data_IF_344628957024
#
_entry.id   IF_344628957024
#
_cell.length_a   1.000
_cell.length_b   1.000
_cell.length_c   1.000
_cell.angle_alpha   90.00
_cell.angle_beta   90.00
_cell.angle_gamma   90.00
#
_symmetry.space_group_name_H-M   'P 1'
#
loop_
_entity.id
_entity.type
_entity.pdbx_description
1 polymer ?
#
# COMPACT_ATOMS: atom_id res chain seq x y z
N UNK A 1 1.85 2.15 6.39
CA UNK A 1 1.13 1.60 7.72
C UNK A 1 -0.13 2.28 7.54
N UNK A 2 -1.17 1.37 7.87
CA UNK A 2 -1.94 1.76 8.10
C UNK A 2 -2.85 1.40 9.75
N UNK A 3 -3.27 2.37 10.18
CA UNK A 3 -3.64 2.25 12.00
C UNK A 3 -5.58 2.81 11.80
N UNK A 4 -5.93 1.48 12.51
CA UNK A 4 -7.68 2.55 12.51
C UNK A 4 -7.86 2.76 13.99
N UNK A 5 -8.21 3.66 14.07
CA UNK A 5 -8.69 3.55 15.31
C UNK A 5 -10.00 3.98 15.36
N UNK A 6 -10.98 3.39 16.68
CA UNK A 6 -12.25 2.91 16.49
C UNK A 6 -12.66 4.70 17.69
N UNK A 7 -13.87 5.22 17.48
CA UNK A 7 -14.14 6.16 18.51
C UNK A 7 -13.93 5.73 19.80
N UNK A 8 -14.23 4.24 20.19
CA UNK A 8 -14.05 4.07 21.49
C UNK A 8 -12.96 3.42 22.28
N UNK A 9 -11.85 4.15 21.69
CA UNK A 9 -10.22 3.90 21.64
C UNK A 9 -10.14 3.07 20.96
N UNK A 10 -10.45 1.44 20.55
CA UNK A 10 -9.50 0.83 20.18
C UNK A 10 -9.29 1.12 19.12
N UNK A 11 -7.71 0.41 19.09
CA UNK A 11 -6.62 0.64 17.85
C UNK A 11 -6.14 -0.44 17.21
N UNK A 12 -6.55 -1.01 16.00
CA UNK A 12 -6.13 -1.77 14.99
C UNK A 12 -4.97 -1.09 14.35
N UNK A 13 -3.86 -1.99 14.04
CA UNK A 13 -2.18 -1.43 13.42
C UNK A 13 -1.87 -3.11 12.47
N UNK A 14 -2.81 -4.07 12.60
CA UNK A 14 -2.75 -5.21 11.77
C UNK A 14 -3.35 -5.38 10.82
N UNK A 15 -3.10 -5.37 9.52
CA UNK A 15 -3.86 -4.56 8.34
C UNK A 15 -5.23 -6.40 7.93
N UNK A 16 -4.80 -7.57 8.87
CA UNK A 16 -5.54 -7.64 8.34
C UNK A 16 -7.34 -7.93 9.39
N UNK A 17 -7.19 -7.56 10.61
CA UNK A 17 -7.65 -6.66 11.48
C UNK A 17 -8.58 -5.51 11.03
N UNK A 18 -7.78 -4.15 10.69
CA UNK A 18 -8.00 -3.41 9.98
C UNK A 18 -9.08 -4.21 8.62
N UNK A 19 -8.75 -4.73 7.85
CA UNK A 19 -9.26 -4.96 6.38
C UNK A 19 -11.23 -5.80 7.28
N UNK A 20 -11.25 -6.11 8.05
CA UNK A 20 -12.02 -6.97 8.89
C UNK A 20 -12.93 -6.17 9.04
N UNK A 21 -12.36 -5.16 9.76
CA UNK A 21 -13.21 -4.01 10.74
C UNK A 21 -13.94 -3.15 9.69
N UNK A 22 -13.49 -2.78 8.33
CA UNK A 22 -13.32 -1.96 7.26
C UNK A 22 -14.49 -2.74 6.20
N UNK A 23 -14.79 -4.15 6.06
CA UNK A 23 -15.72 -4.69 5.73
C UNK A 23 -17.32 -4.59 5.72
N UNK A 24 -17.73 -4.57 6.62
CA UNK A 24 -19.12 -4.08 6.52
C UNK A 24 -19.14 -2.24 5.85
N UNK A 25 -18.45 -1.73 6.18
CA UNK A 25 -18.52 -0.02 5.12
C UNK A 25 -18.59 -0.38 4.25
N UNK A 26 -17.58 -1.50 3.43
CA UNK A 26 -17.93 -1.80 2.35
C UNK A 26 -15.96 -1.45 1.81
N UNK A 27 -15.47 -1.05 2.26
CA UNK A 27 -14.16 0.02 2.15
C UNK A 27 -13.14 -1.12 2.18
N UNK A 28 -12.27 -1.38 1.15
CA UNK A 28 -11.63 -2.60 1.07
C UNK A 28 -9.84 -1.60 1.15
N UNK A 29 -8.72 -2.55 1.72
CA UNK A 29 -7.67 -2.16 2.12
C UNK A 29 -6.70 -2.74 1.52
N UNK A 30 -6.43 -1.84 0.21
CA UNK A 30 -4.79 -2.95 -0.45
C UNK A 30 -3.32 -2.51 0.33
N UNK A 31 -2.87 -3.62 0.38
CA UNK A 31 -1.30 -3.25 0.45
C UNK A 31 -0.69 -3.47 -1.28
N UNK A 32 -0.01 -2.72 -1.00
CA UNK A 32 0.92 -2.57 -1.99
C UNK A 32 2.79 -2.35 -1.72
N UNK A 33 3.30 -3.79 -2.08
CA UNK A 33 4.65 -3.81 -1.36
C UNK A 33 5.38 -3.18 -2.37
N UNK A 34 6.08 -2.15 -2.22
CA UNK A 34 7.15 -1.73 -2.81
C UNK A 34 8.30 -2.14 -2.93
N UNK A 35 9.12 -3.19 -2.99
CA UNK A 35 9.95 -4.09 -3.33
C UNK A 35 10.94 -3.51 -2.20
N UNK A 36 12.22 -3.74 -2.42
CA UNK A 36 13.77 -2.76 -1.29
C UNK A 36 13.99 -2.12 -2.50
N UNK A 37 13.39 -1.37 -3.28
CA UNK A 37 14.36 -0.39 -4.18
C UNK A 37 14.40 0.51 -3.41
N UNK A 38 15.74 1.01 -3.27
CA UNK A 38 15.72 2.49 -2.22
C UNK A 38 15.42 3.44 -3.08
N UNK A 39 15.39 3.45 -4.45
CA UNK A 39 15.09 4.85 -5.58
C UNK A 39 13.79 5.25 -5.43
N UNK A 40 12.70 3.59 -5.52
CA UNK A 40 11.33 4.47 -4.79
C UNK A 40 10.94 4.48 -3.70
N UNK A 41 11.69 3.91 -2.74
CA UNK A 41 11.11 4.40 -1.23
C UNK A 41 11.50 6.29 -1.37
N UNK A 42 12.76 6.18 -1.74
CA UNK A 42 13.20 7.79 -1.84
C UNK A 42 12.64 8.52 -2.84
N UNK A 43 11.72 8.18 -3.34
CA UNK A 43 10.75 8.78 -4.41
C UNK A 43 9.27 8.97 -3.48
N UNK A 44 8.52 7.71 -2.64
CA UNK A 44 7.48 8.01 -1.86
C UNK A 44 7.54 8.99 -0.42
N UNK A 45 8.84 9.00 -0.21
CA UNK A 45 8.99 10.06 0.82
C UNK A 45 8.95 11.50 0.25
N UNK A 46 8.80 11.85 -1.25
CA UNK A 46 8.72 13.19 -1.13
C UNK A 46 7.28 13.42 -1.58
N UNK A 47 7.37 15.07 -0.79
CA UNK A 47 6.07 15.54 -0.89
C UNK A 47 5.34 15.80 -2.45
N UNK A 48 6.34 16.16 -3.72
CA UNK A 48 5.97 16.23 -4.80
C UNK A 48 6.86 15.67 -5.50
N UNK A 49 6.18 14.77 -6.73
CA UNK A 49 6.97 14.56 -7.78
C UNK A 49 6.89 15.02 -9.07
N UNK A 50 7.71 15.19 -9.89
CA UNK A 50 7.55 15.29 -11.32
C UNK A 50 7.09 14.46 -12.20
N UNK A 51 6.48 14.71 -13.10
CA UNK A 51 5.41 13.65 -14.12
C UNK A 51 6.48 12.09 -14.53
N UNK A 52 8.04 12.72 -14.73
CA UNK A 52 8.74 11.17 -14.90
C UNK A 52 9.11 10.68 -13.58
N UNK A 53 8.74 11.26 -12.57
CA UNK A 53 8.92 10.32 -11.14
C UNK A 53 7.91 9.76 -10.79
N UNK A 54 6.53 10.20 -11.08
CA UNK A 54 5.63 9.46 -11.02
C UNK A 54 4.97 8.22 -11.72
N UNK A 55 5.71 8.62 -12.74
CA UNK A 55 5.85 7.30 -14.01
C UNK A 55 6.70 6.43 -13.46
N UNK A 56 8.04 6.67 -12.95
CA UNK A 56 8.86 5.39 -12.26
C UNK A 56 8.18 4.92 -11.33
N UNK A 57 7.22 5.42 -10.39
CA UNK A 57 6.04 4.77 -8.97
C UNK A 57 5.47 3.75 -9.65
N UNK A 58 5.12 4.42 -10.31
CA UNK A 58 3.49 3.65 -10.96
C UNK A 58 3.91 2.25 -11.57
N UNK A 59 5.49 2.48 -12.10
CA UNK A 59 5.59 0.87 -12.96
C UNK A 59 6.11 0.06 -12.05
N UNK A 60 7.11 0.78 -10.79
CA UNK A 60 7.21 -0.39 -9.77
C UNK A 60 6.32 -0.83 -9.17
N UNK A 61 5.35 -0.07 -9.09
CA UNK A 61 3.87 -0.58 -7.85
C UNK A 61 3.18 -1.48 -8.93
N UNK A 62 3.41 -1.25 -10.52
CA UNK A 62 2.41 -2.23 -11.13
C UNK A 62 3.55 -3.59 -11.74
N UNK A 63 4.44 -3.57 -11.07
CA UNK A 63 5.80 -4.89 -11.07
C UNK A 63 5.97 -5.53 -10.22
N UNK A 64 4.89 -4.88 -9.02
CA UNK A 64 5.04 -5.71 -7.61
C UNK A 64 3.47 -6.35 -7.25
N UNK A 65 2.82 -5.78 -8.12
CA UNK A 65 1.39 -6.16 -8.06
C UNK A 65 1.20 -7.91 -9.27
N UNK A 66 2.70 -8.21 -9.85
CA UNK A 66 2.71 -8.93 -10.17
C UNK A 66 3.23 -10.45 -9.18
N UNK A 67 2.71 -10.84 -8.67
CA UNK A 67 2.82 -12.20 -7.72
C UNK A 67 3.09 -13.62 -8.74
N UNK A 68 3.74 -14.31 -8.75
CA UNK A 68 4.34 -14.66 -9.19
C UNK A 68 3.38 -16.55 -9.36
N UNK A 69 2.50 -16.41 -9.98
CA UNK A 69 1.75 -17.58 -9.64
C UNK A 69 0.84 -17.85 -10.68
N UNK A 70 1.95 -17.93 -12.37
CA UNK A 70 1.34 -18.10 -13.77
C UNK A 70 2.56 -18.70 -14.04
N UNK A 71 3.23 -19.39 -13.78
CA UNK A 71 4.46 -20.50 -14.36
C UNK A 71 3.97 -21.63 -13.83
N UNK A 72 3.57 -22.72 -14.34
CA UNK A 72 3.07 -23.59 -14.03
C UNK A 72 2.30 -24.36 -15.25
#
# INVERSE_FOLDING_TARGET
MAVLRLEDGTTYTELSDIAQELAPLKVQLNHWSVGENPEIHSLLEQDTLSDIEKETVLQALASSKIHPTLMA
#
